data_IF_964115204739
#
_entry.id   IF_964115204739
#
_cell.length_a   1.000
_cell.length_b   1.000
_cell.length_c   1.000
_cell.angle_alpha   90.00
_cell.angle_beta   90.00
_cell.angle_gamma   90.00
#
_symmetry.space_group_name_H-M   'P 1'
#
loop_
_entity.id
_entity.type
_entity.pdbx_description
1 polymer ?
#
# COMPACT_ATOMS: atom_id res chain seq x y z
N UNK A 1 0.77 -74.34 45.04
CA UNK A 1 2.01 -73.84 43.67
C UNK A 1 1.55 -72.06 44.08
N UNK A 2 2.43 -71.95 44.69
CA UNK A 2 2.50 -69.88 44.64
C UNK A 2 3.36 -69.15 43.76
N UNK A 3 3.04 -68.10 43.78
CA UNK A 3 4.01 -67.24 42.75
C UNK A 3 5.25 -66.94 43.10
N UNK A 4 5.74 -66.97 42.26
CA UNK A 4 7.59 -66.43 42.79
C UNK A 4 7.52 -65.02 42.77
N UNK A 5 7.74 -64.39 43.24
CA UNK A 5 8.60 -63.01 43.61
C UNK A 5 9.71 -62.29 43.01
N UNK A 6 9.48 -61.49 41.94
CA UNK A 6 10.43 -60.91 41.28
C UNK A 6 11.61 -60.02 42.12
N UNK A 7 12.46 -59.73 42.57
CA UNK A 7 13.15 -58.60 43.30
C UNK A 7 13.01 -57.40 42.70
N UNK A 8 12.86 -56.52 43.94
CA UNK A 8 12.77 -54.90 43.18
C UNK A 8 14.14 -54.77 42.93
N UNK A 9 14.53 -53.31 41.89
CA UNK A 9 15.15 -52.27 41.54
C UNK A 9 14.85 -51.73 42.85
N UNK A 10 16.70 -51.18 43.05
CA UNK A 10 17.02 -50.10 44.03
C UNK A 10 16.71 -48.86 43.01
N UNK A 11 16.37 -47.84 43.93
CA UNK A 11 16.31 -46.76 43.60
C UNK A 11 17.21 -45.69 43.15
N UNK A 12 17.23 -45.56 42.52
CA UNK A 12 18.49 -44.47 42.39
C UNK A 12 18.24 -42.89 42.34
N UNK A 13 18.42 -42.15 43.60
CA UNK A 13 18.43 -40.84 44.02
C UNK A 13 18.77 -39.94 42.53
N UNK A 14 17.80 -39.20 42.66
CA UNK A 14 18.08 -38.11 41.71
C UNK A 14 19.15 -36.91 42.01
N UNK A 15 20.35 -36.54 41.77
CA UNK A 15 21.30 -35.82 41.71
C UNK A 15 20.45 -34.43 41.41
N UNK A 16 20.48 -33.35 42.54
CA UNK A 16 19.87 -32.05 42.14
C UNK A 16 21.53 -31.19 42.03
N UNK A 17 20.86 -30.62 40.57
CA UNK A 17 21.98 -29.61 40.38
C UNK A 17 22.05 -29.39 39.06
N UNK A 18 21.06 -28.13 38.63
CA UNK A 18 20.93 -27.53 37.28
C UNK A 18 19.44 -26.69 37.63
N UNK A 19 20.07 -25.05 37.97
CA UNK A 19 19.38 -23.49 38.36
C UNK A 19 18.58 -23.64 36.39
N UNK A 20 17.66 -24.13 36.70
CA UNK A 20 16.85 -23.84 35.77
C UNK A 20 16.10 -22.42 35.89
N UNK A 21 16.62 -21.04 35.44
CA UNK A 21 16.07 -19.65 35.47
C UNK A 21 14.89 -19.99 35.42
N UNK A 22 13.82 -20.00 35.76
CA UNK A 22 12.26 -19.97 35.59
C UNK A 22 12.25 -18.42 35.13
N UNK A 23 12.66 -17.86 34.07
CA UNK A 23 11.97 -16.85 33.13
C UNK A 23 10.71 -16.88 33.41
N UNK A 24 9.86 -15.78 33.58
CA UNK A 24 8.42 -15.83 34.03
C UNK A 24 7.63 -16.04 32.15
N UNK A 25 6.74 -16.32 32.40
CA UNK A 25 5.83 -16.31 30.86
C UNK A 25 5.71 -15.48 30.58
N UNK A 26 6.26 -14.91 29.22
CA UNK A 26 5.99 -14.01 28.43
C UNK A 26 4.52 -13.86 28.47
N UNK A 27 4.53 -12.36 28.79
CA UNK A 27 3.05 -11.50 28.28
C UNK A 27 2.60 -11.58 27.05
N UNK A 28 1.44 -11.51 27.14
CA UNK A 28 0.99 -11.12 25.08
C UNK A 28 1.26 -10.31 24.62
N UNK A 29 2.07 -9.37 25.03
CA UNK A 29 2.77 -8.26 24.62
C UNK A 29 3.98 -8.61 24.10
N UNK A 30 4.95 -9.66 25.00
CA UNK A 30 6.22 -9.62 24.60
C UNK A 30 6.16 -11.13 23.51
N UNK A 31 5.14 -11.93 23.35
CA UNK A 31 4.85 -13.03 22.44
C UNK A 31 4.46 -12.91 21.28
N UNK A 32 4.07 -11.17 21.26
CA UNK A 32 3.64 -10.08 20.00
C UNK A 32 5.06 -10.02 19.56
N UNK A 33 5.80 -9.54 20.28
CA UNK A 33 6.96 -8.62 20.06
C UNK A 33 7.85 -9.27 19.28
N UNK A 34 7.85 -11.41 19.66
CA UNK A 34 8.56 -12.15 19.42
C UNK A 34 8.29 -12.40 17.85
N UNK A 35 7.08 -12.12 17.85
CA UNK A 35 7.01 -12.97 15.96
C UNK A 35 7.06 -11.69 15.43
N UNK A 36 7.60 -10.53 15.61
CA UNK A 36 7.75 -9.45 14.57
C UNK A 36 8.69 -9.86 14.16
N UNK A 37 8.57 -10.09 12.63
CA UNK A 37 10.37 -10.49 12.01
C UNK A 37 10.99 -8.97 11.65
N UNK A 38 12.11 -8.90 12.12
CA UNK A 38 12.92 -8.08 11.58
C UNK A 38 13.38 -7.76 9.79
N UNK A 39 13.22 -6.17 10.07
CA UNK A 39 13.25 -5.55 8.54
C UNK A 39 14.50 -6.28 7.98
N UNK A 40 14.84 -6.89 7.28
CA UNK A 40 16.07 -6.76 6.02
C UNK A 40 16.67 -5.75 5.80
N UNK A 41 18.24 -6.20 5.54
CA UNK A 41 19.05 -5.06 5.86
C UNK A 41 18.73 -4.20 4.43
N UNK A 42 17.27 -4.55 3.31
CA UNK A 42 17.75 -3.70 2.05
C UNK A 42 16.18 -2.65 2.36
N UNK A 43 15.85 -2.93 3.48
CA UNK A 43 15.00 -1.94 3.70
C UNK A 43 15.23 -0.63 4.49
N UNK A 44 16.52 0.11 3.87
CA UNK A 44 17.08 1.34 3.94
C UNK A 44 16.65 2.35 2.77
N UNK A 45 15.94 3.92 3.62
CA UNK A 45 15.68 4.94 2.82
C UNK A 45 17.07 5.99 2.86
N UNK A 46 17.21 6.65 1.92
CA UNK A 46 18.22 7.22 1.98
C UNK A 46 17.27 9.07 2.32
N UNK A 47 17.90 9.85 3.83
CA UNK A 47 16.98 11.09 3.56
C UNK A 47 17.52 11.99 2.53
N UNK A 48 16.75 12.64 2.07
CA UNK A 48 16.83 13.88 0.74
C UNK A 48 17.67 15.30 1.64
N UNK A 49 18.37 15.38 0.71
CA UNK A 49 19.37 16.84 0.48
C UNK A 49 19.39 17.91 -0.36
N UNK A 50 19.83 19.21 -0.17
CA UNK A 50 19.55 20.07 -1.28
C UNK A 50 18.41 20.52 -1.01
N UNK A 51 17.89 20.77 -2.31
CA UNK A 51 16.89 20.67 -2.81
C UNK A 51 15.48 20.27 -2.46
N UNK A 52 15.95 19.03 -2.66
CA UNK A 52 14.79 17.95 -2.17
C UNK A 52 14.10 17.91 -0.89
N UNK A 53 14.98 17.81 -0.02
CA UNK A 53 14.76 18.39 1.85
C UNK A 53 14.30 19.85 1.70
N UNK A 54 14.73 21.01 0.93
CA UNK A 54 13.73 22.31 0.86
C UNK A 54 12.28 21.98 0.53
N UNK A 55 12.24 21.40 -0.89
CA UNK A 55 10.75 21.04 -0.88
C UNK A 55 9.92 20.25 -0.21
N UNK A 56 10.63 19.22 0.54
CA UNK A 56 10.03 18.44 1.38
C UNK A 56 9.57 19.36 2.35
N UNK A 57 10.49 20.03 3.28
CA UNK A 57 9.80 21.32 4.31
C UNK A 57 9.04 21.76 4.06
N UNK A 58 8.99 22.29 2.57
CA UNK A 58 7.44 23.36 2.43
C UNK A 58 6.46 22.72 2.18
N UNK A 59 6.19 21.29 1.80
CA UNK A 59 4.89 20.64 1.58
C UNK A 59 4.46 20.40 2.67
N UNK A 60 5.68 19.66 3.98
CA UNK A 60 5.43 19.63 5.02
C UNK A 60 4.59 20.96 5.68
N UNK A 61 4.96 21.77 5.51
CA UNK A 61 4.42 23.46 6.10
C UNK A 61 3.02 23.53 5.81
N UNK A 62 2.70 23.13 4.94
CA UNK A 62 1.64 23.27 4.12
C UNK A 62 0.38 22.79 4.36
N UNK A 63 1.00 21.55 4.59
CA UNK A 63 0.22 20.20 5.32
C UNK A 63 -0.01 20.54 6.47
N UNK A 64 0.93 20.94 7.56
CA UNK A 64 0.55 20.98 9.06
C UNK A 64 -0.64 22.63 8.95
N UNK A 65 -0.40 23.44 8.03
CA UNK A 65 -0.81 24.74 7.94
C UNK A 65 -2.35 24.76 7.61
N UNK A 66 -2.47 23.93 6.48
CA UNK A 66 -3.77 23.80 5.53
C UNK A 66 -4.75 22.62 6.48
N UNK A 67 -4.61 21.91 7.52
CA UNK A 67 -5.27 21.16 8.35
C UNK A 67 -5.90 19.72 7.46
N UNK A 68 -5.17 19.47 6.54
CA UNK A 68 -4.99 17.92 5.41
C UNK A 68 -4.47 17.25 6.22
N UNK A 69 -4.94 16.00 6.05
CA UNK A 69 -4.80 15.03 6.54
C UNK A 69 -4.28 13.94 4.70
N UNK A 70 -2.52 13.25 5.50
CA UNK A 70 -1.91 13.00 4.15
C UNK A 70 -1.72 11.41 4.84
N UNK A 71 -1.90 10.18 3.80
CA UNK A 71 -1.39 8.83 4.23
C UNK A 71 -0.17 8.57 4.02
N UNK A 72 0.85 9.14 3.57
CA UNK A 72 1.96 9.10 3.80
C UNK A 72 2.83 9.72 5.32
N UNK A 73 1.50 10.79 6.23
CA UNK A 73 1.79 10.70 8.01
C UNK A 73 0.98 9.31 8.29
N UNK A 74 -0.02 9.09 7.69
CA UNK A 74 -0.70 8.51 9.06
C UNK A 74 -0.64 6.74 8.89
N UNK A 75 0.41 6.59 7.59
CA UNK A 75 0.83 5.45 7.05
C UNK A 75 2.29 5.15 8.04
N UNK A 76 3.17 6.23 8.49
CA UNK A 76 4.08 6.04 8.16
C UNK A 76 5.10 5.73 7.43
N UNK A 77 4.97 6.69 5.99
CA UNK A 77 5.26 5.89 4.79
C UNK A 77 6.68 6.24 4.86
N UNK A 78 7.72 5.06 4.59
CA UNK A 78 8.81 5.46 4.34
C UNK A 78 9.39 5.87 3.15
N UNK A 79 8.43 6.39 2.50
CA UNK A 79 9.19 7.11 1.06
C UNK A 79 8.63 8.54 1.13
N UNK A 80 8.13 9.02 2.15
CA UNK A 80 7.37 10.24 2.02
C UNK A 80 8.79 11.35 1.79
N UNK A 81 9.70 11.17 2.33
CA UNK A 81 11.03 11.88 2.10
C UNK A 81 11.16 12.08 0.12
N UNK A 82 11.18 10.76 0.03
CA UNK A 82 11.22 11.42 -1.26
C UNK A 82 10.34 11.40 -2.03
N UNK A 83 8.76 11.38 -2.34
CA UNK A 83 7.87 11.27 -2.76
C UNK A 83 7.33 13.52 -2.42
N UNK A 84 8.03 13.90 -1.60
CA UNK A 84 7.54 15.18 -1.20
C UNK A 84 8.23 16.24 -1.63
N UNK A 85 9.77 15.26 -2.06
CA UNK A 85 11.26 15.98 -2.46
C UNK A 85 11.24 15.93 -3.85
N UNK A 86 10.25 15.09 -4.52
CA UNK A 86 9.88 15.18 -6.02
C UNK A 86 8.49 16.11 -6.57
N UNK A 87 7.39 16.29 -5.26
CA UNK A 87 6.62 17.17 -5.64
C UNK A 87 5.85 16.03 -5.81
N UNK A 88 4.79 15.40 -5.22
CA UNK A 88 4.42 14.02 -5.57
C UNK A 88 3.97 13.79 -4.14
N UNK A 89 2.36 14.14 -3.74
CA UNK A 89 1.92 14.13 -2.10
C UNK A 89 0.21 13.47 -2.53
N UNK A 90 -0.16 12.48 -1.45
CA UNK A 90 -1.19 11.68 -1.68
C UNK A 90 -1.81 12.50 -0.27
N UNK A 91 -2.95 13.00 -0.89
CA UNK A 91 -3.68 13.75 0.31
C UNK A 91 -5.19 12.47 0.46
N UNK A 92 -5.54 12.26 1.89
CA UNK A 92 -6.79 11.46 2.17
C UNK A 92 -7.82 12.40 2.46
N UNK A 93 -8.74 11.56 1.92
CA UNK A 93 -9.94 12.96 2.11
C UNK A 93 -11.35 12.00 2.22
N UNK A 94 -12.34 12.70 2.41
CA UNK A 94 -13.63 12.08 3.18
C UNK A 94 -13.66 11.68 4.56
N UNK A 95 -12.77 12.13 5.24
CA UNK A 95 -12.47 12.12 7.10
C UNK A 95 -11.23 11.26 7.22
N UNK A 96 -11.16 10.85 8.46
CA UNK A 96 -9.91 10.10 9.01
C UNK A 96 -10.08 9.06 9.07
N UNK A 97 -11.79 8.20 9.38
CA UNK A 97 -12.04 7.14 9.83
C UNK A 97 -12.91 6.05 8.55
N UNK A 98 -12.39 4.58 8.19
CA UNK A 98 -12.86 4.19 7.68
C UNK A 98 -14.40 3.47 8.01
N UNK A 99 -15.26 2.74 7.02
CA UNK A 99 -16.26 2.39 7.72
C UNK A 99 -15.81 0.59 7.49
N UNK A 100 -14.65 0.18 7.04
CA UNK A 100 -14.38 -1.05 6.93
C UNK A 100 -13.20 -1.50 7.25
N UNK A 101 -13.10 -2.58 7.69
CA UNK A 101 -11.94 -2.94 9.79
C UNK A 101 -10.75 -4.25 8.60
N UNK A 102 -10.10 -3.43 7.19
CA UNK A 102 -9.17 -4.45 6.95
C UNK A 102 -7.96 -4.28 8.16
N UNK A 103 -7.35 -6.01 7.67
CA UNK A 103 -6.51 -6.00 9.02
C UNK A 103 -4.92 -5.77 8.67
N UNK A 104 -5.03 -5.08 7.14
CA UNK A 104 -3.56 -4.81 7.33
C UNK A 104 -3.41 -3.27 7.25
N UNK A 105 -4.30 -2.63 7.69
CA UNK A 105 -4.68 -1.28 7.08
C UNK A 105 -4.78 -0.39 8.67
N UNK A 106 -3.82 0.54 8.81
CA UNK A 106 -3.40 1.23 10.05
C UNK A 106 -4.52 2.48 10.06
N UNK A 107 -5.76 2.73 9.17
CA UNK A 107 -6.68 3.99 8.98
C UNK A 107 -7.81 3.10 10.68
N UNK A 108 -8.47 4.60 11.12
CA UNK A 108 -9.23 4.22 11.93
C UNK A 108 -10.87 3.50 11.81
N UNK A 109 -11.04 2.85 12.31
CA UNK A 109 -12.65 1.75 11.81
C UNK A 109 -14.14 2.71 12.94
N UNK A 110 -14.76 2.84 12.00
CA UNK A 110 -16.01 3.25 13.07
C UNK A 110 -16.95 2.89 11.44
N UNK A 111 -18.06 2.39 12.67
CA UNK A 111 -19.20 2.00 11.72
C UNK A 111 -20.53 3.37 11.29
N UNK A 112 -20.12 4.36 12.10
CA UNK A 112 -20.88 6.04 11.33
C UNK A 112 -19.58 6.84 11.52
N UNK A 113 -19.00 7.21 10.93
CA UNK A 113 -18.25 8.20 10.30
C UNK A 113 -18.93 9.61 11.07
N UNK A 114 -18.32 10.53 10.78
CA UNK A 114 -18.70 12.33 10.89
C UNK A 114 -19.55 12.28 9.20
N UNK A 115 -20.31 13.27 8.95
CA UNK A 115 -20.72 13.55 8.08
C UNK A 115 -19.62 14.77 6.85
N UNK A 116 -19.24 14.18 5.54
CA UNK A 116 -18.51 14.59 5.13
C UNK A 116 -18.50 16.66 5.24
N UNK A 117 -17.21 16.63 5.28
CA UNK A 117 -16.70 18.00 5.55
C UNK A 117 -17.15 18.71 3.98
N UNK A 118 -18.24 19.98 3.74
CA UNK A 118 -18.48 20.47 2.70
C UNK A 118 -17.28 21.34 2.09
N UNK A 119 -16.59 22.02 2.62
CA UNK A 119 -15.61 23.16 2.48
C UNK A 119 -14.19 21.93 2.28
N UNK A 120 -14.26 20.58 2.46
CA UNK A 120 -12.82 19.90 2.17
C UNK A 120 -12.43 19.97 0.26
N UNK A 121 -12.98 19.78 0.07
CA UNK A 121 -12.56 20.06 -2.15
C UNK A 121 -12.05 21.17 -1.68
N UNK A 122 -12.79 22.32 -1.42
CA UNK A 122 -11.82 24.05 -1.78
C UNK A 122 -10.70 24.05 -0.38
N UNK A 123 -10.67 23.48 0.66
CA UNK A 123 -9.22 23.94 1.28
C UNK A 123 -8.11 22.69 0.59
N UNK A 124 -8.66 21.38 0.44
CA UNK A 124 -7.76 20.62 -0.26
C UNK A 124 -7.09 21.81 -2.12
N UNK A 125 -7.95 22.37 -2.72
CA UNK A 125 -7.42 23.05 -3.92
C UNK A 125 -6.67 24.31 -3.48
N UNK A 126 -7.37 24.64 -2.57
CA UNK A 126 -5.69 26.18 -1.99
C UNK A 126 -4.65 25.45 -1.46
N UNK A 127 -4.54 24.25 -0.65
CA UNK A 127 -3.13 23.91 -0.46
C UNK A 127 -2.22 23.61 -1.64
N UNK A 128 -3.01 23.12 -2.70
CA UNK A 128 -2.16 22.40 -3.93
C UNK A 128 -2.30 23.23 -4.81
N UNK A 129 -2.93 24.62 -4.57
CA UNK A 129 -2.69 25.79 -5.37
C UNK A 129 -1.00 26.38 -5.04
N UNK A 130 -1.02 26.05 -3.19
CA UNK A 130 0.30 26.52 -2.74
C UNK A 130 1.78 25.96 -3.14
N UNK A 131 1.06 24.50 -3.40
CA UNK A 131 2.03 23.85 -3.52
C UNK A 131 3.05 23.58 -4.63
N UNK A 132 4.19 23.27 -4.70
CA UNK A 132 5.10 22.94 -6.09
C UNK A 132 4.92 21.82 -5.88
N UNK A 133 3.93 21.19 -6.27
CA UNK A 133 3.57 19.69 -6.68
C UNK A 133 3.29 19.95 -8.18
N UNK A 134 3.88 18.27 -8.83
CA UNK A 134 3.67 18.21 -10.35
C UNK A 134 2.75 17.01 -10.66
N UNK A 135 2.06 16.59 -9.29
CA UNK A 135 1.06 15.22 -9.28
C UNK A 135 0.76 14.88 -8.03
N UNK A 136 -0.68 14.78 -7.91
CA UNK A 136 -1.51 14.89 -7.06
C UNK A 136 -2.41 13.61 -6.55
N UNK A 137 -2.04 12.55 -5.12
CA UNK A 137 -2.69 11.75 -5.51
C UNK A 137 -3.72 11.88 -4.30
N UNK A 138 -5.22 11.64 -4.41
CA UNK A 138 -5.67 11.73 -3.88
C UNK A 138 -6.48 10.12 -3.61
N UNK A 139 -6.06 10.10 -2.06
CA UNK A 139 -7.18 8.35 -1.83
C UNK A 139 -8.63 8.88 -0.84
N UNK A 140 -9.01 7.51 -0.37
CA UNK A 140 -10.22 7.87 0.34
C UNK A 140 -10.48 6.96 1.54
N UNK A 141 -10.71 6.85 2.44
CA UNK A 141 -11.53 5.95 3.29
C UNK A 141 -13.21 5.77 2.67
N UNK A 142 -13.45 3.97 2.81
CA UNK A 142 -14.92 3.65 2.61
C UNK A 142 -15.64 4.07 3.52
N UNK A 143 -16.79 4.62 3.00
CA UNK A 143 -18.16 5.67 3.19
C UNK A 143 -18.91 4.29 2.54
N UNK A 144 -19.08 3.54 3.49
CA UNK A 144 -20.19 2.45 2.99
C UNK A 144 -21.38 3.01 3.84
N UNK A 145 -21.53 3.89 4.78
CA UNK A 145 -22.39 4.86 5.33
C UNK A 145 -23.58 5.64 4.48
N UNK A 146 -22.82 6.33 3.04
CA UNK A 146 -23.52 7.03 2.09
C UNK A 146 -23.60 6.50 0.69
N UNK A 147 -24.78 6.86 0.73
CA UNK A 147 -25.83 6.17 -0.51
C UNK A 147 -24.57 5.96 -2.13
N UNK A 148 -23.63 6.79 -2.40
CA UNK A 148 -22.67 6.62 -3.94
C UNK A 148 -21.43 6.40 -2.96
N UNK A 149 -21.23 6.20 -1.29
CA UNK A 149 -19.96 5.74 -0.95
C UNK A 149 -18.79 6.49 -1.40
N UNK A 150 -19.46 7.70 -1.22
CA UNK A 150 -18.51 9.13 -1.26
C UNK A 150 -18.31 9.63 -2.52
N UNK A 151 -18.58 8.86 -3.72
CA UNK A 151 -18.51 9.73 -5.22
C UNK A 151 -18.39 10.80 -5.65
N UNK A 152 -19.74 11.45 -5.38
CA UNK A 152 -19.95 12.50 -5.65
C UNK A 152 -18.68 13.76 -4.86
N UNK A 153 -18.46 13.38 -3.81
CA UNK A 153 -17.31 14.23 -3.08
C UNK A 153 -16.30 14.01 -3.50
N UNK A 154 -15.60 12.69 -3.76
CA UNK A 154 -13.99 12.51 -4.37
C UNK A 154 -14.23 13.43 -5.52
N UNK A 155 -15.15 12.87 -6.33
CA UNK A 155 -15.91 14.45 -7.81
C UNK A 155 -15.19 15.73 -7.29
N UNK A 156 -15.84 16.20 -6.52
CA UNK A 156 -16.08 17.55 -5.97
C UNK A 156 -14.13 17.95 -5.66
N UNK A 157 -13.94 17.14 -4.97
CA UNK A 157 -12.24 17.16 -4.93
C UNK A 157 -11.58 17.11 -5.79
N UNK A 158 -11.96 16.50 -6.70
CA UNK A 158 -11.06 16.58 -8.37
C UNK A 158 -11.12 17.61 -9.09
N UNK A 159 -12.40 18.16 -9.31
CA UNK A 159 -12.88 19.35 -9.96
C UNK A 159 -12.30 20.82 -9.22
N UNK A 160 -12.61 20.62 -7.63
CA UNK A 160 -12.07 22.02 -7.43
C UNK A 160 -10.19 21.90 -7.48
N UNK A 161 -9.26 20.94 -7.18
CA UNK A 161 -8.39 20.82 -7.82
C UNK A 161 -7.80 21.05 -9.23
N UNK A 162 -8.77 21.16 -10.14
CA UNK A 162 -8.65 21.10 -11.19
C UNK A 162 -8.61 22.51 -11.84
N UNK A 163 -9.78 23.57 -11.22
CA UNK A 163 -10.11 24.94 -11.38
C UNK A 163 -8.86 25.54 -10.88
N UNK A 164 -7.87 25.41 -9.65
CA UNK A 164 -7.15 26.15 -9.51
C UNK A 164 -5.62 25.36 -10.13
N UNK A 165 -5.42 24.26 -10.65
CA UNK A 165 -4.48 23.65 -11.49
C UNK A 165 -4.94 23.04 -12.39
N UNK A 166 -5.02 23.42 -13.75
CA UNK A 166 -5.38 22.83 -14.65
C UNK A 166 -4.24 21.90 -15.47
N UNK A 167 -3.01 21.83 -14.94
CA UNK A 167 -1.97 21.75 -15.57
C UNK A 167 -1.40 20.42 -14.68
N UNK A 168 -1.87 20.25 -13.92
CA UNK A 168 -1.35 19.30 -12.35
C UNK A 168 -1.86 17.80 -13.00
N UNK A 169 -0.87 16.85 -12.67
CA UNK A 169 -1.22 15.50 -12.89
C UNK A 169 -2.23 14.98 -11.98
N UNK A 170 -3.67 14.58 -12.15
CA UNK A 170 -4.24 13.99 -11.12
C UNK A 170 -4.55 12.32 -11.38
N UNK A 171 -4.35 11.88 -9.77
CA UNK A 171 -4.82 10.24 -9.58
C UNK A 171 -5.86 10.27 -8.58
N UNK A 172 -6.54 9.41 -8.67
CA UNK A 172 -7.96 9.26 -7.96
C UNK A 172 -7.51 6.86 -7.55
N UNK A 173 -7.31 7.31 -6.05
CA UNK A 173 -6.92 6.13 -5.53
C UNK A 173 -8.10 5.83 -4.81
N UNK A 174 -9.60 5.30 -5.27
CA UNK A 174 -11.00 5.26 -5.15
C UNK A 174 -10.77 3.75 -4.47
N UNK A 175 -11.58 3.87 -3.15
CA UNK A 175 -12.60 2.60 -2.76
C UNK A 175 -13.75 1.72 -3.44
N UNK A 176 -13.77 0.84 -3.87
CA UNK A 176 -14.92 -0.18 -4.79
C UNK A 176 -16.17 -0.02 -4.59
N UNK A 177 -16.51 1.20 -4.16
CA UNK A 177 -18.16 2.41 -3.66
C UNK A 177 -18.87 0.80 -3.35
N UNK A 178 -18.58 -0.06 -2.67
CA UNK A 178 -19.20 -1.39 -2.08
C UNK A 178 -19.96 -1.65 -3.59
N UNK A 179 -19.50 -1.97 -4.75
CA UNK A 179 -19.65 -2.77 -6.23
C UNK A 179 -20.80 -1.57 -6.78
N UNK A 180 -21.09 -0.66 -6.77
CA UNK A 180 -22.17 0.85 -7.12
C UNK A 180 -21.27 1.38 -8.24
N UNK A 181 -21.91 0.73 -9.38
CA UNK A 181 -21.36 1.09 -11.22
C UNK A 181 -21.98 2.16 -11.60
N UNK A 182 -22.93 2.53 -10.95
CA UNK A 182 -23.66 3.99 -11.15
C UNK A 182 -22.97 5.11 -10.67
N UNK A 183 -22.55 5.14 -9.22
CA UNK A 183 -22.00 5.61 -8.41
C UNK A 183 -20.27 5.88 -9.00
N UNK A 184 -19.46 4.80 -9.31
CA UNK A 184 -18.69 5.04 -10.20
C UNK A 184 -18.61 5.74 -11.63
N UNK A 185 -19.85 5.57 -12.32
CA UNK A 185 -19.92 6.19 -13.97
C UNK A 185 -20.43 7.90 -13.48
N UNK A 186 -20.99 7.95 -12.38
CA UNK A 186 -20.99 9.35 -12.01
C UNK A 186 -20.03 10.24 -11.77
N UNK A 187 -18.85 9.45 -10.76
CA UNK A 187 -17.84 9.73 -10.66
C UNK A 187 -16.67 10.24 -11.47
N UNK A 188 -16.86 9.01 -12.80
CA UNK A 188 -15.90 9.54 -13.58
C UNK A 188 -15.99 9.77 -14.94
N UNK A 189 -17.70 10.46 -15.23
CA UNK A 189 -18.20 10.99 -16.32
C UNK A 189 -17.34 12.74 -16.37
N UNK A 190 -16.72 12.69 -17.61
CA UNK A 190 -15.93 14.02 -17.47
C UNK A 190 -15.26 14.10 -16.22
N UNK A 191 -15.08 13.43 -15.43
CA UNK A 191 -13.49 13.82 -14.70
C UNK A 191 -12.48 14.10 -14.86
N UNK A 192 -11.61 15.00 -14.28
CA UNK A 192 -10.39 15.97 -14.94
C UNK A 192 -9.28 14.31 -14.08
N UNK A 193 -9.19 13.40 -14.57
CA UNK A 193 -8.61 12.24 -13.98
C UNK A 193 -7.22 12.10 -15.19
N UNK A 194 -5.84 11.87 -15.24
CA UNK A 194 -4.57 11.08 -15.95
C UNK A 194 -5.00 9.51 -15.51
N UNK A 195 -5.34 8.99 -13.96
CA UNK A 195 -5.27 7.52 -13.35
C UNK A 195 -6.39 7.61 -12.52
N UNK A 196 -7.13 6.34 -12.89
CA UNK A 196 -8.36 5.90 -11.75
C UNK A 196 -7.69 4.49 -11.51
N UNK A 197 -7.02 5.01 -9.86
CA UNK A 197 -6.20 3.65 -8.94
C UNK A 197 -7.34 3.01 -7.95
N UNK A 198 -7.81 1.26 -8.18
CA UNK A 198 -8.04 1.04 -6.68
C UNK A 198 -7.21 -0.60 -6.92
N UNK A 199 -6.83 -0.80 -5.26
CA UNK A 199 -6.02 -1.64 -5.09
C UNK A 199 -7.02 -3.29 -4.49
N UNK A 200 -6.51 -4.13 -5.28
CA UNK A 200 -7.17 -5.38 -4.83
C UNK A 200 -6.01 -6.11 -3.59
N UNK A 201 -5.04 -5.18 -3.05
CA UNK A 201 -4.08 -5.34 -1.83
C UNK A 201 -3.60 -6.81 -2.05
N UNK A 202 -4.07 -7.72 -2.28
CA UNK A 202 -3.76 -8.98 -1.97
C UNK A 202 -4.17 -10.13 -3.01
N UNK A 203 -3.91 -11.39 -2.78
CA UNK A 203 -4.30 -12.73 -4.04
C UNK A 203 -5.62 -12.78 -3.18
N UNK A 204 -6.70 -12.96 -4.24
CA UNK A 204 -8.07 -13.53 -4.06
C UNK A 204 -8.28 -14.59 -2.65
N UNK A 205 -7.40 -15.74 -2.66
CA UNK A 205 -7.88 -16.74 -1.35
C UNK A 205 -6.91 -15.74 -0.22
N UNK A 206 -6.09 -14.64 -0.01
CA UNK A 206 -6.26 -14.17 1.12
C UNK A 206 -7.36 -13.18 1.55
N UNK A 207 -8.10 -12.64 0.75
CA UNK A 207 -8.88 -11.36 1.23
C UNK A 207 -9.60 -12.38 2.23
N UNK A 208 -10.28 -13.64 2.75
CA UNK A 208 -10.82 -13.00 3.76
C UNK A 208 -10.23 -13.12 5.54
N UNK A 209 -9.08 -12.92 5.15
CA UNK A 209 -7.58 -12.96 6.15
C UNK A 209 -7.27 -11.70 6.42
N UNK A 210 -7.35 -10.88 5.07
CA UNK A 210 -6.25 -9.63 4.74
C UNK A 210 -7.25 -8.61 4.85
N UNK A 211 -8.44 -8.20 4.23
CA UNK A 211 -9.72 -7.42 4.24
C UNK A 211 -10.86 -7.51 4.61
N UNK A 212 -11.17 -6.36 4.65
CA UNK A 212 -12.79 -6.49 5.22
C UNK A 212 -14.37 -7.45 4.16
N UNK A 213 -14.54 -8.22 4.73
CA UNK A 213 -15.62 -8.97 4.15
C UNK A 213 -15.95 -8.49 3.14
N UNK A 214 -16.25 -7.34 2.92
CA UNK A 214 -17.44 -6.53 2.30
C UNK A 214 -16.74 -5.96 0.65
N UNK A 215 -15.29 -6.18 1.32
CA UNK A 215 -14.18 -6.05 0.33
C UNK A 215 -13.52 -7.23 0.17
N UNK A 216 -14.05 -7.80 -1.47
CA UNK A 216 -13.72 -9.20 -2.16
C UNK A 216 -13.10 -8.59 -3.63
N UNK A 217 -11.66 -9.44 -3.66
CA UNK A 217 -10.86 -9.61 -4.97
C UNK A 217 -11.68 -9.47 -6.39
N UNK A 218 -12.56 -10.54 -6.39
CA UNK A 218 -14.16 -9.99 -7.77
C UNK A 218 -14.48 -8.84 -7.56
N UNK A 219 -15.13 -8.09 -6.79
CA UNK A 219 -15.37 -6.96 -6.39
C UNK A 219 -14.92 -5.72 -7.05
N UNK A 220 -13.05 -5.70 -6.67
CA UNK A 220 -12.39 -4.80 -7.02
C UNK A 220 -12.00 -4.65 -8.06
N UNK A 221 -12.08 -6.35 -8.96
CA UNK A 221 -11.51 -6.53 -10.21
C UNK A 221 -12.72 -6.00 -11.19
N UNK A 222 -13.89 -6.38 -10.69
CA UNK A 222 -14.80 -5.48 -11.51
C UNK A 222 -14.73 -4.03 -11.80
N UNK A 223 -15.00 -3.49 -10.59
CA UNK A 223 -14.57 -2.14 -10.52
C UNK A 223 -13.41 -1.51 -11.37
N UNK A 224 -12.02 -1.89 -10.98
CA UNK A 224 -11.26 -1.76 -12.82
C UNK A 224 -11.44 -2.06 -14.00
N UNK A 225 -12.61 -3.33 -14.07
CA UNK A 225 -13.02 -3.46 -15.57
C UNK A 225 -13.62 -2.61 -16.00
N UNK A 226 -14.75 -1.92 -15.19
CA UNK A 226 -15.85 -0.86 -15.41
C UNK A 226 -15.07 0.19 -15.53
N UNK A 227 -14.03 0.84 -14.80
CA UNK A 227 -13.52 2.06 -14.99
C UNK A 227 -12.77 1.83 -16.43
N UNK A 228 -11.87 1.16 -16.79
CA UNK A 228 -11.51 1.00 -18.35
C UNK A 228 -12.11 0.89 -19.21
N UNK A 229 -13.70 0.57 -19.25
CA UNK A 229 -14.82 0.34 -19.87
C UNK A 229 -15.34 1.98 -20.48
N UNK A 230 -15.63 2.37 -18.75
CA UNK A 230 -16.21 3.95 -19.04
C UNK A 230 -15.35 5.46 -19.65
N UNK A 231 -14.15 4.85 -19.29
CA UNK A 231 -12.63 6.06 -19.31
C UNK A 231 -11.73 4.88 -20.31
N UNK A 232 -11.80 4.86 -21.08
CA UNK A 232 -10.84 4.75 -21.86
C UNK A 232 -9.68 4.93 -22.26
N UNK A 233 -9.85 6.32 -22.09
CA UNK A 233 -8.78 7.19 -22.62
C UNK A 233 -8.00 8.20 -21.27
N UNK A 234 -8.28 7.42 -19.80
CA UNK A 234 -7.45 7.40 -18.75
C UNK A 234 -7.04 5.99 -18.50
N UNK A 235 -6.08 6.19 -17.49
CA UNK A 235 -4.81 4.89 -17.27
C UNK A 235 -5.62 4.52 -16.08
N UNK A 236 -6.07 2.90 -16.17
CA UNK A 236 -6.35 2.04 -14.73
C UNK A 236 -4.71 1.67 -14.02
N UNK A 237 -5.39 1.67 -12.54
CA UNK A 237 -4.09 1.10 -11.86
C UNK A 237 -4.48 0.56 -10.85
N UNK A 238 -4.00 -0.44 -9.84
CA UNK A 238 -3.38 -1.24 -8.85
C UNK A 238 -2.33 -1.59 -8.42
N UNK A 239 -2.71 -2.35 -7.10
CA UNK A 239 -1.36 -2.50 -6.23
C UNK A 239 -2.03 -3.66 -5.79
N UNK A 240 -0.56 -4.13 -5.40
CA UNK A 240 -0.80 -5.72 -4.55
C UNK A 240 0.49 -5.94 -3.49
N UNK A 241 0.24 -6.04 -2.20
CA UNK A 241 0.93 -6.20 -1.10
C UNK A 241 1.10 -7.73 -0.81
N UNK A 242 3.26 -7.72 -1.12
CA UNK A 242 3.37 -9.22 -0.80
C UNK A 242 4.07 -9.64 0.27
N UNK A 243 3.85 -10.62 0.88
CA UNK A 243 4.92 -10.87 2.37
C UNK A 243 3.71 -11.12 3.33
N UNK A 244 2.41 -11.60 3.33
CA UNK A 244 1.25 -11.70 4.13
C UNK A 244 0.74 -13.38 4.02
N UNK A 245 1.34 -13.89 2.78
CA UNK A 245 1.15 -15.55 3.15
C UNK A 245 0.82 -15.94 1.20
N UNK A 246 0.82 -15.51 0.61
CA UNK A 246 0.35 -15.78 -0.86
C UNK A 246 1.72 -16.31 -1.24
N UNK A 247 2.02 -17.17 -2.40
CA UNK A 247 2.81 -17.89 -3.32
C UNK A 247 3.10 -16.82 -4.57
N UNK A 248 4.56 -17.06 -4.82
CA UNK A 248 4.92 -16.29 -5.93
C UNK A 248 3.90 -16.28 -7.11
N UNK A 249 3.47 -18.02 -7.84
CA UNK A 249 2.68 -18.02 -8.65
C UNK A 249 1.01 -17.50 -8.80
N UNK A 250 0.58 -17.49 -7.26
CA UNK A 250 -1.02 -16.28 -6.70
C UNK A 250 -0.41 -14.87 -7.54
N UNK A 251 0.61 -14.69 -7.36
CA UNK A 251 1.20 -13.09 -7.33
C UNK A 251 1.29 -13.01 -8.81
N UNK A 252 1.38 -13.56 -9.77
CA UNK A 252 1.53 -14.06 -10.86
C UNK A 252 0.94 -14.15 -12.21
N UNK A 253 -0.27 -15.06 -11.44
CA UNK A 253 -1.63 -15.54 -11.51
C UNK A 253 -2.71 -14.31 -11.40
N UNK A 254 -2.38 -13.21 -10.51
CA UNK A 254 -3.47 -12.07 -9.88
C UNK A 254 -2.75 -10.98 -10.85
N UNK A 255 -1.57 -10.78 -11.14
CA UNK A 255 -1.43 -9.93 -12.71
C UNK A 255 -1.61 -9.82 -13.65
N UNK A 256 -1.81 -11.28 -14.11
CA UNK A 256 -2.33 -11.75 -15.84
C UNK A 256 -3.46 -11.72 -15.96
N UNK A 257 -4.61 -12.05 -14.36
CA UNK A 257 -5.58 -11.81 -14.34
C UNK A 257 -6.20 -10.58 -14.17
N UNK A 258 -5.49 -9.47 -13.50
CA UNK A 258 -5.76 -8.26 -13.53
C UNK A 258 -5.38 -7.24 -14.86
N UNK A 259 -4.49 -7.59 -15.48
CA UNK A 259 -3.90 -7.45 -17.02
C UNK A 259 -4.82 -7.70 -17.87
N UNK A 260 -5.72 -8.85 -17.97
CA UNK A 260 -6.55 -9.61 -18.63
C UNK A 260 -8.13 -8.51 -18.74
N UNK A 261 -8.28 -7.60 -17.62
CA UNK A 261 -9.53 -7.17 -17.79
C UNK A 261 -9.25 -5.19 -17.91
N UNK A 262 -7.74 -5.15 -18.42
CA UNK A 262 -7.42 -4.07 -18.91
C UNK A 262 -6.82 -2.93 -18.04
N UNK A 263 -6.30 -3.60 -16.32
CA UNK A 263 -5.53 -2.44 -16.17
C UNK A 263 -3.83 -2.42 -16.72
N UNK A 264 -3.78 -0.91 -16.50
CA UNK A 264 -2.44 -0.46 -17.47
C UNK A 264 -1.39 -0.46 -16.53
N UNK A 265 -1.48 0.04 -15.33
CA UNK A 265 -0.23 0.14 -14.41
C UNK A 265 -0.42 -1.03 -12.77
N UNK A 266 0.71 -1.71 -12.68
CA UNK A 266 0.95 -1.74 -11.56
C UNK A 266 1.94 -1.81 -10.47
N UNK A 267 1.19 -1.85 -9.12
CA UNK A 267 2.62 -1.71 -8.09
C UNK A 267 2.77 -2.63 -6.98
N UNK A 268 3.93 -3.13 -6.93
CA UNK A 268 3.54 -4.18 -5.98
C UNK A 268 4.78 -4.14 -4.79
N UNK A 269 4.33 -3.93 -3.79
CA UNK A 269 4.93 -3.89 -2.31
C UNK A 269 5.42 -4.53 -1.46
N UNK A 270 5.94 -4.78 -0.61
CA UNK A 270 5.82 -5.66 0.79
C UNK A 270 5.14 -5.12 1.90
N UNK A 271 4.26 -5.78 2.00
CA UNK A 271 3.60 -5.09 3.10
C UNK A 271 4.72 -5.22 4.98
N UNK A 272 4.15 -4.31 5.54
CA UNK A 272 4.99 -3.37 6.56
C UNK A 272 3.88 -3.62 7.86
N UNK A 273 3.96 -4.48 8.74
CA UNK A 273 3.08 -4.69 9.90
C UNK A 273 2.67 -3.00 10.15
N UNK A 274 1.95 -2.53 10.69
CA UNK A 274 1.65 -1.01 11.44
C UNK A 274 1.57 -1.07 12.81
N UNK A 275 1.12 -2.17 13.44
CA UNK A 275 1.37 -2.39 14.96
C UNK A 275 0.94 -4.07 15.37
N UNK A 276 1.80 -4.51 16.35
CA UNK A 276 0.76 -5.47 16.97
C UNK A 276 -0.17 -6.48 16.86
N UNK A 277 -1.06 -4.93 16.45
CA UNK A 277 -2.62 -5.67 16.71
C UNK A 277 -3.20 -6.34 14.77
N UNK A 278 -2.24 -5.83 13.59
CA UNK A 278 -2.10 -6.00 12.62
C UNK A 278 -1.85 -7.74 12.15
N UNK A 279 -2.26 -8.22 10.63
CA UNK A 279 -1.68 -9.16 10.39
C UNK A 279 0.22 -9.08 10.62
N UNK A 280 0.58 -10.56 10.89
CA UNK A 280 1.78 -10.22 11.26
C UNK A 280 2.75 -10.55 9.84
N UNK A 281 3.77 -10.12 9.20
CA UNK A 281 4.68 -10.37 7.83
C UNK A 281 4.82 -11.99 7.95
N UNK A 282 4.41 -12.41 7.18
CA UNK A 282 4.87 -13.78 6.63
C UNK A 282 6.09 -13.99 6.06
N UNK A 283 6.71 -13.29 4.79
CA UNK A 283 7.79 -13.68 4.33
C UNK A 283 8.12 -11.77 4.04
N UNK A 284 9.53 -11.83 3.32
CA UNK A 284 10.31 -10.82 2.93
C UNK A 284 10.50 -11.35 1.92
N UNK A 285 10.07 -11.16 0.71
CA UNK A 285 10.66 -11.67 -0.87
C UNK A 285 12.23 -11.02 -1.01
N UNK A 286 13.23 -11.25 -1.74
CA UNK A 286 14.40 -10.74 -1.97
C UNK A 286 14.02 -10.09 -3.01
N UNK A 287 15.05 -8.92 -3.49
CA UNK A 287 14.78 -7.57 -4.27
C UNK A 287 14.79 -8.17 -5.77
N UNK A 288 15.70 -9.22 -5.94
CA UNK A 288 15.55 -10.00 -7.02
C UNK A 288 13.91 -10.58 -7.74
N UNK A 289 13.42 -11.08 -6.89
CA UNK A 289 11.91 -11.59 -6.94
C UNK A 289 11.44 -10.26 -7.34
N UNK A 290 11.28 -8.99 -6.86
CA UNK A 290 10.56 -7.41 -7.01
C UNK A 290 11.37 -7.35 -8.45
N UNK A 291 12.38 -7.62 -8.88
CA UNK A 291 12.79 -7.79 -10.50
C UNK A 291 12.24 -8.59 -11.08
N UNK A 292 12.05 -9.72 -10.76
CA UNK A 292 11.33 -10.99 -11.60
C UNK A 292 9.96 -10.93 -11.85
N UNK A 293 9.14 -9.83 -11.20
CA UNK A 293 7.72 -9.64 -10.83
C UNK A 293 7.60 -8.43 -12.07
N UNK A 294 8.47 -7.42 -12.29
CA UNK A 294 8.47 -6.17 -12.68
C UNK A 294 8.92 -6.56 -14.15
N UNK A 295 9.65 -7.36 -14.48
CA UNK A 295 10.12 -8.17 -15.72
C UNK A 295 8.67 -9.22 -16.19
N UNK A 296 8.25 -10.20 -15.51
CA UNK A 296 7.03 -10.60 -16.09
C UNK A 296 5.55 -10.07 -15.92
N UNK A 297 5.67 -8.58 -15.09
CA UNK A 297 4.36 -7.35 -15.34
C UNK A 297 4.49 -6.61 -16.72
N UNK A 298 5.60 -6.61 -17.01
CA UNK A 298 6.20 -5.83 -18.70
C UNK A 298 5.95 -6.66 -19.71
N UNK A 299 6.18 -7.99 -19.51
CA UNK A 299 6.03 -9.01 -20.85
C UNK A 299 4.42 -9.68 -21.06
N UNK A 300 3.76 -9.42 -19.92
CA UNK A 300 2.25 -9.33 -19.79
C UNK A 300 1.44 -7.69 -20.47
N UNK A 301 2.25 -7.12 -20.43
CA UNK A 301 1.45 -5.67 -21.18
C UNK A 301 1.28 -4.92 -20.53
N UNK A 302 1.44 -4.80 -19.36
CA UNK A 302 1.60 -3.52 -18.44
C UNK A 302 2.40 -2.60 -18.97
N UNK A 303 1.86 -0.83 -19.01
CA UNK A 303 1.88 0.21 -19.48
C UNK A 303 3.00 1.20 -18.73
N UNK A 304 2.96 0.81 -17.30
CA UNK A 304 3.55 1.20 -16.31
C UNK A 304 3.59 0.40 -14.83
N UNK A 305 4.89 -0.43 -14.46
CA UNK A 305 5.14 -0.70 -13.16
C UNK A 305 6.06 -0.39 -12.32
N UNK A 306 6.03 -0.91 -11.11
CA UNK A 306 6.45 -0.72 -9.79
C UNK A 306 6.93 -2.06 -9.17
N UNK A 307 7.77 -2.32 -9.00
CA UNK A 307 8.23 -3.76 -7.95
C UNK A 307 8.95 -3.72 -7.15
N UNK A 308 8.77 -3.71 -5.74
CA UNK A 308 9.97 -3.75 -4.68
C UNK A 308 9.57 -3.49 -3.05
N UNK A 309 10.40 -3.80 -2.72
CA UNK A 309 10.53 -3.72 -1.17
C UNK A 309 9.41 -2.71 -0.49
N UNK A 310 10.19 -1.49 -1.03
CA UNK A 310 9.82 -0.22 -0.17
C UNK A 310 8.50 0.45 -1.38
N UNK A 311 8.11 -0.40 -2.37
CA UNK A 311 6.73 -0.13 -3.06
C UNK A 311 5.65 0.26 -2.65
N UNK A 312 4.78 1.44 -2.75
CA UNK A 312 3.18 1.59 -2.46
C UNK A 312 2.44 1.80 -3.45
N UNK A 313 1.21 2.20 -3.48
CA UNK A 313 0.28 2.07 -3.96
C UNK A 313 0.65 3.73 -5.22
N UNK A 314 1.00 4.83 -4.14
CA UNK A 314 0.72 5.91 -4.59
C UNK A 314 2.50 6.33 -5.17
N UNK A 315 3.58 5.22 -4.73
CA UNK A 315 5.20 5.56 -5.01
C UNK A 315 5.68 5.76 -6.45
N UNK A 316 5.99 7.24 -6.12
CA UNK A 316 6.64 8.04 -7.86
C UNK A 316 5.44 7.73 -9.16
N UNK A 317 4.09 8.16 -8.38
CA UNK A 317 2.95 8.15 -9.39
C UNK A 317 2.99 8.28 -10.17
N UNK A 318 3.56 9.89 -10.32
CA UNK A 318 3.35 10.51 -11.76
C UNK A 318 4.56 10.26 -12.63
N UNK A 319 5.90 9.64 -12.31
CA UNK A 319 6.41 9.21 -12.94
C UNK A 319 5.85 7.53 -13.80
N UNK A 320 5.08 7.29 -13.28
CA UNK A 320 4.69 5.66 -13.47
C UNK A 320 3.63 6.10 -14.54
N UNK A 321 2.67 7.10 -14.05
CA UNK A 321 1.87 7.71 -15.98
C UNK A 321 2.70 8.66 -16.86
N UNK A 322 3.78 9.08 -16.40
CA UNK A 322 4.58 9.07 -17.47
C UNK A 322 5.34 8.33 -18.25
N UNK A 323 5.80 7.28 -17.69
CA UNK A 323 5.91 5.76 -18.00
C UNK A 323 5.21 5.41 -19.16
N UNK A 324 4.22 5.02 -18.98
CA UNK A 324 2.94 4.68 -19.54
C UNK A 324 2.82 5.50 -21.00
N UNK A 325 2.69 6.91 -20.66
CA UNK A 325 2.46 8.06 -21.92
C UNK A 325 3.97 7.88 -22.42
N UNK A 326 5.22 6.68 -22.63
CA UNK A 326 5.95 7.03 -23.77
C UNK A 326 7.30 7.49 -22.98
N UNK A 327 7.64 7.97 -21.85
CA UNK A 327 8.83 8.43 -20.98
C UNK A 327 9.64 6.94 -21.02
N UNK A 328 10.95 7.53 -20.69
CA UNK A 328 11.41 6.44 -19.78
C UNK A 328 11.03 5.71 -18.74
N UNK A 329 11.35 4.47 -18.36
CA UNK A 329 11.05 3.87 -17.31
C UNK A 329 10.95 4.36 -15.75
N UNK A 330 10.01 4.70 -14.57
CA UNK A 330 9.92 5.33 -13.86
C UNK A 330 10.63 4.83 -12.83
N UNK A 331 11.39 3.90 -12.30
CA UNK A 331 12.04 3.06 -11.76
C UNK A 331 13.47 2.22 -12.40
N UNK A 332 14.57 2.89 -12.79
CA UNK A 332 15.49 2.78 -13.47
C UNK A 332 16.16 1.90 -12.54
N UNK A 333 16.78 0.47 -12.76
CA UNK A 333 17.50 -0.12 -12.41
C UNK A 333 18.11 0.40 -10.94
N UNK A 334 18.55 1.27 -11.26
CA UNK A 334 19.68 2.13 -10.02
C UNK A 334 19.58 2.33 -9.32
N UNK A 335 17.81 2.49 -9.02
CA UNK A 335 17.13 2.74 -7.42
C UNK A 335 16.95 1.28 -6.50
N UNK A 336 16.98 0.29 -7.19
CA UNK A 336 17.37 -0.62 -6.44
C UNK A 336 18.85 -1.16 -6.33
N UNK A 337 19.88 -0.93 -6.91
CA UNK A 337 20.74 -1.47 -6.91
C UNK A 337 21.63 -0.30 -5.74
N UNK A 338 21.06 0.76 -5.12
CA UNK A 338 21.75 1.44 -4.60
C UNK A 338 22.24 0.35 -2.79
N UNK A 339 21.20 -0.71 -2.53
CA UNK A 339 21.52 -1.56 -2.45
C UNK A 339 22.49 -2.79 -2.54
N UNK A 340 22.37 -3.24 -3.59
CA UNK A 340 23.02 -4.38 -4.35
C UNK A 340 24.55 -3.56 -4.48
N UNK A 341 25.01 -2.56 -5.18
CA UNK A 341 26.48 -2.35 -5.12
C UNK A 341 27.22 -2.79 -3.93
N UNK A 342 26.66 -2.65 -2.99
CA UNK A 342 27.76 -3.33 -2.12
C UNK A 342 27.71 -4.69 -1.75
N UNK A 343 27.57 -5.89 -2.51
CA UNK A 343 27.51 -7.33 -2.02
C UNK A 343 28.67 -7.67 -3.54
N UNK A 344 29.44 -6.97 -3.96
CA UNK A 344 30.41 -7.64 -4.84
C UNK A 344 31.48 -8.41 -3.82
N UNK A 345 31.52 -9.63 -4.54
CA UNK A 345 32.71 -10.48 -3.17
C UNK A 345 33.98 -9.92 -3.49
N UNK A 346 35.06 -9.74 -2.99
CA UNK A 346 36.17 -9.37 -2.84
C UNK A 346 36.65 -10.77 -3.46
N UNK A 347 37.14 -10.78 -4.96
CA UNK A 347 37.84 -11.18 -5.16
C UNK A 347 39.42 -11.25 -4.08
N UNK A 348 39.63 -12.63 -4.01
CA UNK A 348 40.94 -12.95 -3.13
C UNK A 348 41.91 -13.38 -4.61
N UNK A 349 42.75 -12.49 -4.55
CA UNK A 349 44.06 -12.26 -5.33
C UNK A 349 44.96 -12.88 -4.46
#
# INVERSE_FOLDING_TARGET
MGPTRLPMAEAVEPTTGGCASSAAPLTAKEKRRALRKRLPPWFKTSLPTGEEQARFNATKKTIEGGGLHTVCEEARCPNIHDCWGRGTATFMVAGEECTRGCRFCAVGTIRTPPPLDSDEPQRLADAVKDMALNYVVITVVNRDDLPDGGASHYRACLDAIHEVRPDIGLELLCSDLDGNTDALATLLDGAPLDVFAHNVECVERLDPIVRDPRATFSQSKMILEEATRLRPDILTKTSIMVGIGETDKEVTSTMAELRGVGVDLITIGQYLQPSDRHLPVDRFPEPERYAEWDAEAREMGYRGVACGPLVRSSFRAGLLRDEANGAAPAVTRSSTNSAISFLKPKSTS
#
